data_IF_026640906266
#
_entry.id   IF_026640906266
#
_cell.length_a   1.000
_cell.length_b   1.000
_cell.length_c   1.000
_cell.angle_alpha   90.00
_cell.angle_beta   90.00
_cell.angle_gamma   90.00
#
_symmetry.space_group_name_H-M   'P 1'
#
loop_
_entity.id
_entity.type
_entity.pdbx_description
1 polymer ?
#
# COMPACT_ATOMS: atom_id res chain seq x y z
N UNK A 1 -7.42 -39.58 -6.77
CA UNK A 1 -6.09 -39.65 -7.78
C UNK A 1 -5.67 -40.61 -8.06
N UNK A 2 -5.84 -40.85 -8.89
CA UNK A 2 -4.67 -42.41 -9.31
C UNK A 2 -3.73 -41.97 -10.05
N UNK A 3 -2.78 -43.11 -10.31
CA UNK A 3 -1.22 -42.69 -11.53
C UNK A 3 -1.68 -42.31 -12.52
N UNK A 4 -0.96 -41.18 -12.97
CA UNK A 4 -1.25 -40.86 -14.87
C UNK A 4 -2.24 -39.72 -14.59
N UNK A 5 -3.44 -39.36 -13.29
CA UNK A 5 -4.47 -38.35 -13.71
C UNK A 5 -3.51 -36.82 -13.75
N UNK A 6 -4.36 -36.24 -14.55
CA UNK A 6 -3.74 -34.44 -14.20
C UNK A 6 -4.74 -33.73 -13.64
N UNK A 7 -3.77 -33.13 -12.91
CA UNK A 7 -4.56 -32.02 -11.74
C UNK A 7 -3.60 -30.69 -11.87
N UNK A 8 -4.91 -29.74 -11.95
CA UNK A 8 -4.42 -28.46 -12.46
C UNK A 8 -5.60 -27.10 -11.30
N UNK A 9 -4.11 -26.97 -10.25
CA UNK A 9 -4.75 -26.01 -9.53
C UNK A 9 -4.63 -24.73 -10.27
N UNK A 10 -6.22 -24.63 -10.32
CA UNK A 10 -6.50 -22.77 -10.82
C UNK A 10 -6.41 -21.89 -9.96
N UNK A 11 -5.69 -21.88 -8.86
CA UNK A 11 -5.64 -20.33 -7.63
C UNK A 11 -4.58 -20.02 -8.28
N UNK A 12 -4.50 -18.63 -8.53
CA UNK A 12 -3.10 -17.96 -8.49
C UNK A 12 -2.69 -17.25 -7.53
N UNK A 13 -3.70 -17.19 -6.49
CA UNK A 13 -3.02 -16.72 -5.09
C UNK A 13 -2.37 -17.74 -4.35
N UNK A 14 -1.46 -17.48 -3.67
CA UNK A 14 0.22 -18.42 -2.96
C UNK A 14 -0.32 -18.98 -2.12
N UNK A 15 -0.65 -17.87 -1.00
CA UNK A 15 -0.68 -18.45 0.76
C UNK A 15 -1.78 -19.97 0.71
N UNK A 16 -2.46 -19.60 0.18
CA UNK A 16 -3.46 -20.89 0.82
C UNK A 16 -3.09 -22.02 -0.13
N UNK A 17 -2.47 -22.43 -1.36
CA UNK A 17 -2.36 -23.19 -2.27
C UNK A 17 -0.63 -23.82 -1.83
N UNK A 18 -0.09 -23.48 -1.32
CA UNK A 18 1.14 -24.43 -0.63
C UNK A 18 1.09 -25.55 0.15
N UNK A 19 -0.14 -25.68 0.57
CA UNK A 19 0.31 -26.94 1.95
C UNK A 19 -0.69 -27.74 1.14
N UNK A 20 -1.72 -27.85 0.76
CA UNK A 20 -2.11 -28.27 -0.82
C UNK A 20 -1.65 -29.34 -1.71
N UNK A 21 -0.69 -28.43 -2.40
CA UNK A 21 0.43 -28.24 -3.27
C UNK A 21 1.52 -29.76 -2.55
N UNK A 22 2.01 -29.18 -1.45
CA UNK A 22 3.30 -30.02 -0.69
C UNK A 22 2.31 -31.34 -0.99
N UNK A 23 1.08 -31.46 0.07
CA UNK A 23 0.67 -32.99 -0.30
C UNK A 23 0.43 -33.74 -0.91
N UNK A 24 0.02 -33.07 -2.18
CA UNK A 24 0.17 -33.45 -3.63
C UNK A 24 1.33 -34.36 -4.55
N UNK A 25 2.11 -32.93 -4.20
CA UNK A 25 3.94 -33.60 -5.28
C UNK A 25 4.76 -33.85 -4.45
N UNK A 26 4.86 -33.76 -3.01
CA UNK A 26 6.18 -33.78 -2.75
C UNK A 26 6.60 -34.96 -2.29
N UNK A 27 7.66 -35.51 -2.27
CA UNK A 27 7.91 -37.00 -2.21
C UNK A 27 8.15 -37.05 -0.26
N UNK A 28 8.68 -35.81 0.22
CA UNK A 28 9.45 -35.92 1.66
C UNK A 28 8.28 -35.26 2.17
N UNK A 29 6.80 -34.92 1.85
CA UNK A 29 5.93 -34.51 2.73
C UNK A 29 5.54 -35.24 4.54
N UNK A 30 5.58 -34.70 5.37
CA UNK A 30 5.41 -35.04 6.10
C UNK A 30 4.49 -34.62 7.58
N UNK A 31 3.84 -33.98 6.97
CA UNK A 31 2.69 -33.08 8.17
C UNK A 31 1.80 -34.28 8.29
N UNK A 32 1.02 -34.89 7.74
CA UNK A 32 0.24 -35.99 7.91
C UNK A 32 0.77 -37.56 6.99
N UNK A 33 0.05 -38.50 7.34
CA UNK A 33 -0.09 -39.57 6.90
C UNK A 33 -1.07 -40.21 5.75
N UNK A 34 -0.22 -39.88 4.35
CA UNK A 34 -0.94 -39.97 3.36
C UNK A 34 -1.05 -41.44 2.82
N UNK A 35 -2.58 -41.91 3.14
CA UNK A 35 -3.13 -43.10 2.51
C UNK A 35 -2.83 -43.94 0.71
N UNK A 36 -2.54 -42.63 0.00
CA UNK A 36 -2.14 -42.75 -1.13
C UNK A 36 -1.23 -41.78 -1.39
N UNK A 37 -0.22 -42.19 -2.40
CA UNK A 37 0.52 -41.12 -2.76
C UNK A 37 0.69 -41.52 -4.81
N UNK A 38 0.24 -41.45 -5.66
CA UNK A 38 -0.19 -41.32 -6.70
C UNK A 38 0.81 -40.24 -7.70
N UNK A 39 1.50 -40.95 -8.77
CA UNK A 39 2.26 -40.05 -9.72
C UNK A 39 1.25 -39.36 -10.74
N UNK A 40 1.45 -37.85 -10.18
CA UNK A 40 0.55 -36.90 -10.73
C UNK A 40 1.34 -36.01 -12.12
N UNK A 41 0.75 -35.51 -13.30
CA UNK A 41 0.94 -34.60 -13.72
C UNK A 41 -0.06 -33.01 -13.38
N UNK A 42 0.95 -32.78 -12.49
CA UNK A 42 0.26 -31.61 -11.51
C UNK A 42 0.88 -30.30 -12.68
N UNK A 43 -0.05 -29.33 -12.38
CA UNK A 43 0.03 -27.69 -13.09
C UNK A 43 -0.68 -26.97 -12.01
N UNK A 44 0.52 -26.03 -11.13
CA UNK A 44 -0.15 -25.08 -10.85
C UNK A 44 -0.90 -24.20 -11.57
N UNK A 45 -1.59 -22.96 -11.02
CA UNK A 45 -1.96 -21.47 -11.81
C UNK A 45 -0.56 -20.68 -12.18
N UNK A 46 0.17 -20.90 -10.90
CA UNK A 46 1.04 -20.10 -10.64
C UNK A 46 2.73 -21.01 -9.43
N UNK A 47 3.38 -20.19 -9.61
CA UNK A 47 4.63 -21.06 -8.52
C UNK A 47 4.28 -20.85 -7.42
N UNK A 48 3.61 -21.46 -6.42
CA UNK A 48 2.91 -21.50 -4.91
C UNK A 48 4.20 -21.75 -4.31
N UNK A 49 5.88 -22.17 -4.06
CA UNK A 49 7.29 -22.26 -3.56
C UNK A 49 8.36 -22.09 -4.38
N UNK A 50 8.58 -21.86 -4.22
CA UNK A 50 10.31 -21.01 -4.76
C UNK A 50 10.78 -22.78 -4.81
N UNK A 51 10.88 -23.90 -4.50
CA UNK A 51 11.43 -25.30 -4.53
C UNK A 51 10.43 -26.47 -5.04
N UNK A 52 9.06 -25.70 -5.68
CA UNK A 52 8.05 -26.44 -6.25
C UNK A 52 8.21 -27.01 -7.46
N UNK A 53 8.59 -28.58 -7.61
CA UNK A 53 8.75 -29.22 -8.44
C UNK A 53 7.69 -29.66 -9.68
N UNK A 54 7.13 -28.52 -9.93
CA UNK A 54 5.43 -28.68 -10.90
C UNK A 54 5.89 -27.71 -12.08
N UNK A 55 5.38 -27.37 -12.90
CA UNK A 55 5.22 -26.61 -13.98
C UNK A 55 3.94 -25.44 -13.35
N UNK A 56 4.28 -24.42 -13.81
CA UNK A 56 2.99 -23.44 -12.94
C UNK A 56 2.83 -22.75 -14.82
N UNK A 57 1.76 -22.69 -15.09
CA UNK A 57 0.34 -22.03 -16.23
C UNK A 57 0.85 -20.50 -16.51
N UNK A 58 1.26 -19.68 -15.15
CA UNK A 58 1.28 -18.34 -15.62
C UNK A 58 2.88 -18.47 -14.68
N UNK A 59 3.91 -17.62 -15.42
CA UNK A 59 5.03 -17.44 -15.16
C UNK A 59 4.96 -16.06 -14.47
N UNK A 60 5.18 -16.26 -12.91
CA UNK A 60 5.56 -14.98 -12.09
C UNK A 60 6.79 -13.68 -13.57
N UNK A 61 6.25 -12.92 -13.73
CA UNK A 61 7.21 -12.32 -13.77
C UNK A 61 7.44 -11.03 -12.89
N UNK A 62 8.40 -11.30 -12.66
CA UNK A 62 9.32 -10.42 -11.37
C UNK A 62 8.97 -9.03 -12.12
N UNK A 63 8.43 -8.24 -10.94
CA UNK A 63 7.92 -7.00 -11.27
C UNK A 63 9.47 -6.15 -11.39
N UNK A 64 9.94 -5.87 -12.39
CA UNK A 64 11.40 -5.34 -12.81
C UNK A 64 10.65 -3.77 -12.95
N UNK A 65 9.82 -3.24 -12.16
CA UNK A 65 9.32 -1.70 -12.68
C UNK A 65 10.74 -1.08 -12.05
N UNK A 66 11.47 -0.48 -13.15
CA UNK A 66 12.55 0.40 -12.82
C UNK A 66 12.04 2.22 -12.95
N UNK A 67 13.01 2.93 -12.26
CA UNK A 67 12.52 4.24 -11.76
C UNK A 67 11.68 4.46 -11.40
N UNK A 68 11.24 3.49 -10.35
CA UNK A 68 10.11 3.65 -9.15
C UNK A 68 10.39 5.58 -8.55
N UNK A 69 9.71 5.82 -8.16
CA UNK A 69 9.75 6.92 -7.35
C UNK A 69 10.74 6.76 -6.37
N UNK A 70 10.79 6.15 -5.33
CA UNK A 70 11.53 5.85 -4.32
C UNK A 70 13.12 5.79 -4.71
N UNK A 71 13.36 4.64 -5.86
CA UNK A 71 14.79 5.02 -6.73
C UNK A 71 14.76 6.45 -7.20
N UNK A 72 14.31 7.21 -8.11
CA UNK A 72 14.38 8.36 -9.23
C UNK A 72 14.84 9.35 -7.42
N UNK A 73 14.27 9.53 -6.89
CA UNK A 73 14.39 10.59 -5.37
C UNK A 73 15.88 9.79 -4.91
N UNK A 74 15.77 8.85 -5.19
CA UNK A 74 17.56 8.64 -4.05
C UNK A 74 18.55 8.59 -5.34
N UNK A 75 18.55 8.45 -6.53
CA UNK A 75 19.36 9.05 -7.40
C UNK A 75 19.34 9.88 -7.77
N UNK A 76 18.65 11.00 -7.65
CA UNK A 76 18.83 12.29 -7.65
C UNK A 76 19.07 13.30 -6.25
N UNK A 77 19.68 12.01 -5.45
CA UNK A 77 20.64 12.93 -3.94
C UNK A 77 18.94 13.65 -3.02
N UNK A 78 17.79 13.49 -3.66
CA UNK A 78 16.50 13.63 -2.33
C UNK A 78 16.89 12.46 -1.01
N UNK A 79 16.47 13.00 0.00
CA UNK A 79 16.24 12.26 1.08
C UNK A 79 14.92 11.94 1.35
N UNK A 80 14.40 10.94 1.99
CA UNK A 80 12.94 10.28 1.94
C UNK A 80 12.87 9.92 3.49
N UNK A 81 11.39 10.26 3.49
CA UNK A 81 10.79 9.36 4.64
C UNK A 81 10.01 8.52 4.64
N UNK A 82 9.96 7.41 5.04
CA UNK A 82 8.28 6.42 5.12
C UNK A 82 7.89 6.33 6.39
N UNK A 83 6.82 6.77 6.43
CA UNK A 83 6.01 7.07 8.01
C UNK A 83 4.77 6.20 8.48
N UNK A 84 4.54 5.59 8.62
CA UNK A 84 2.89 5.14 9.03
C UNK A 84 3.09 4.05 10.66
N UNK A 85 2.12 3.68 11.06
CA UNK A 85 1.82 2.64 12.04
C UNK A 85 2.09 0.97 11.32
N UNK A 86 1.85 0.23 12.28
CA UNK A 86 2.30 -1.60 12.03
C UNK A 86 1.34 -2.00 10.93
N UNK A 87 -0.01 -1.63 10.87
CA UNK A 87 -0.92 -1.88 10.06
C UNK A 87 -0.26 -1.83 8.53
N UNK A 88 -0.05 -0.50 8.13
CA UNK A 88 0.04 -0.20 6.60
C UNK A 88 1.67 -0.34 6.38
N UNK A 89 2.31 -0.49 7.38
CA UNK A 89 4.03 -0.65 7.69
C UNK A 89 4.45 -1.50 6.03
N UNK A 90 4.39 -2.43 5.49
CA UNK A 90 4.59 -3.05 4.06
C UNK A 90 4.27 -2.47 3.13
N UNK A 91 3.29 -1.64 3.43
CA UNK A 91 2.70 -0.88 2.02
C UNK A 91 3.48 0.40 1.48
N UNK A 92 3.18 0.95 2.92
CA UNK A 92 4.97 2.06 2.17
C UNK A 92 6.10 2.11 2.02
N UNK A 93 6.42 0.81 2.75
CA UNK A 93 7.72 0.27 2.23
C UNK A 93 8.15 -0.68 1.33
N UNK A 94 7.74 -1.71 1.56
CA UNK A 94 8.30 -3.17 0.40
C UNK A 94 6.95 -2.89 -1.00
N UNK A 95 5.72 -2.81 -0.69
CA UNK A 95 4.59 -2.70 -1.51
C UNK A 95 5.01 -1.57 -2.51
N UNK A 96 5.06 0.11 -1.78
CA UNK A 96 5.72 0.75 -2.76
C UNK A 96 6.52 0.76 -3.52
N UNK A 97 7.82 0.28 -3.03
CA UNK A 97 9.17 -0.11 -3.50
C UNK A 97 9.09 -1.18 -3.97
N UNK A 98 7.80 -1.87 -4.67
CA UNK A 98 7.73 -2.74 -5.79
C UNK A 98 8.48 -4.23 -4.89
N UNK A 99 8.14 -4.33 -3.81
CA UNK A 99 8.41 -5.74 -3.30
C UNK A 99 10.20 -5.12 -2.63
N UNK A 100 10.89 -4.34 -2.73
CA UNK A 100 11.95 -4.15 -2.49
C UNK A 100 12.03 -4.08 -0.66
N UNK A 101 12.88 -5.03 -0.14
CA UNK A 101 13.26 -5.38 1.13
C UNK A 101 14.01 -3.81 1.56
N UNK A 102 15.70 -3.56 1.26
CA UNK A 102 16.04 -2.88 1.83
C UNK A 102 15.60 -1.22 1.35
N UNK A 103 16.22 -0.28 2.11
CA UNK A 103 15.79 0.96 2.04
C UNK A 103 16.73 1.62 0.59
N UNK A 104 16.11 2.63 -0.42
CA UNK A 104 17.45 2.90 -0.21
C UNK A 104 18.36 4.16 -0.05
N UNK A 105 19.76 4.23 -0.73
CA UNK A 105 20.38 5.51 -0.47
C UNK A 105 19.40 6.86 -0.12
N UNK A 106 19.52 7.34 0.95
CA UNK A 106 18.46 8.12 1.68
C UNK A 106 17.64 8.50 1.98
N UNK A 107 17.13 7.04 1.76
CA UNK A 107 15.20 6.52 2.47
C UNK A 107 15.45 6.44 4.25
N UNK A 108 15.02 6.93 4.57
CA UNK A 108 14.59 6.31 6.43
C UNK A 108 12.87 6.02 6.45
N UNK A 109 13.10 5.05 7.78
CA UNK A 109 11.53 4.35 7.52
C UNK A 109 11.26 4.51 9.24
N UNK A 110 10.02 4.99 9.35
CA UNK A 110 9.91 5.48 10.49
C UNK A 110 8.72 4.54 10.45
N UNK A 111 8.73 3.37 11.85
CA UNK A 111 7.42 2.73 12.26
C UNK A 111 6.83 2.66 13.63
N UNK A 112 5.29 3.53 14.04
CA UNK A 112 4.93 3.18 14.95
C UNK A 112 4.05 2.42 15.26
N UNK A 113 4.90 1.60 16.50
CA UNK A 113 3.56 0.48 16.76
C UNK A 113 2.08 1.01 17.20
N UNK A 114 1.26 -0.04 16.51
CA UNK A 114 -0.07 0.00 16.02
C UNK A 114 -0.20 -0.70 17.59
N UNK A 115 -1.23 0.01 18.14
CA UNK A 115 -1.93 -0.52 19.45
C UNK A 115 -2.35 -2.12 18.87
N UNK A 116 -1.87 -3.18 20.24
CA UNK A 116 -2.62 -4.51 20.40
C UNK A 116 -3.68 -4.54 21.17
N UNK A 117 -4.69 -4.59 19.95
CA UNK A 117 -6.42 -4.47 20.43
C UNK A 117 -6.84 -5.28 19.81
N UNK A 118 -8.20 -6.03 20.30
CA UNK A 118 -9.21 -6.96 19.29
C UNK A 118 -9.54 -6.45 17.98
N UNK A 119 -10.03 -5.50 17.94
CA UNK A 119 -10.48 -4.23 16.78
C UNK A 119 -10.46 -3.32 17.29
N UNK A 120 -9.81 -2.27 16.28
CA UNK A 120 -9.48 -0.75 16.07
C UNK A 120 -10.83 0.30 16.39
N UNK A 121 -12.09 -0.25 16.13
CA UNK A 121 -13.13 0.43 16.68
C UNK A 121 -13.03 0.56 18.61
N UNK A 122 -12.25 -0.06 18.99
CA UNK A 122 -11.99 0.28 20.51
C UNK A 122 -11.28 1.45 20.79
N UNK A 123 -10.19 2.09 19.80
CA UNK A 123 -9.65 3.33 19.50
C UNK A 123 -9.42 3.91 18.04
N UNK A 124 -10.39 4.51 17.86
CA UNK A 124 -10.43 4.78 16.47
C UNK A 124 -9.33 5.97 16.14
N UNK A 125 -8.87 6.44 17.26
CA UNK A 125 -7.88 7.36 16.64
C UNK A 125 -6.70 7.15 16.13
N UNK A 126 -6.24 5.53 16.48
CA UNK A 126 -5.31 4.84 16.21
C UNK A 126 -4.11 5.57 16.39
N UNK A 127 -3.33 5.48 15.63
CA UNK A 127 -1.89 5.82 15.48
C UNK A 127 -1.55 7.47 14.90
N UNK A 128 -2.99 8.16 14.43
CA UNK A 128 -2.68 9.34 13.80
C UNK A 128 -2.16 10.13 14.40
N UNK A 129 -2.44 10.88 15.97
CA UNK A 129 -1.41 12.26 16.30
C UNK A 129 -0.18 11.83 16.41
N UNK A 130 0.50 10.32 16.58
CA UNK A 130 1.76 9.82 16.70
C UNK A 130 2.39 10.23 15.74
N UNK A 131 1.72 9.48 14.42
CA UNK A 131 2.06 10.30 12.95
C UNK A 131 2.98 11.40 12.73
N UNK A 132 1.55 12.38 13.00
CA UNK A 132 1.48 13.77 12.91
C UNK A 132 2.84 14.42 13.83
N UNK A 133 2.67 13.73 14.99
CA UNK A 133 3.94 14.18 15.97
C UNK A 133 5.28 13.89 15.48
N UNK A 134 5.51 12.89 14.77
CA UNK A 134 6.94 12.47 14.55
C UNK A 134 7.35 12.88 12.78
N UNK A 135 6.17 13.26 12.21
CA UNK A 135 6.30 13.58 10.77
C UNK A 135 6.97 15.17 10.84
N UNK A 136 5.78 15.67 12.05
CA UNK A 136 6.11 17.31 12.69
C UNK A 136 7.86 17.27 13.55
N UNK A 137 7.87 16.22 14.03
CA UNK A 137 9.54 16.54 14.42
C UNK A 137 10.88 16.48 13.42
N UNK A 138 10.68 15.66 12.31
CA UNK A 138 11.34 15.72 10.89
C UNK A 138 11.20 16.83 9.94
N UNK A 139 10.03 17.57 10.07
CA UNK A 139 9.87 18.42 9.60
C UNK A 139 10.65 19.96 10.29
N UNK A 140 10.62 19.84 11.16
CA UNK A 140 11.29 20.75 12.09
C UNK A 140 12.71 21.19 12.56
N UNK A 141 13.57 19.55 12.14
CA UNK A 141 14.90 19.44 11.81
C UNK A 141 15.20 19.22 10.15
N UNK A 142 14.09 20.09 9.02
CA UNK A 142 14.39 20.04 8.04
C UNK A 142 15.13 18.59 7.58
N UNK A 143 15.07 17.51 8.18
CA UNK A 143 15.31 16.25 7.99
C UNK A 143 15.50 15.26 6.23
N UNK A 144 14.31 15.95 5.85
CA UNK A 144 14.01 15.14 4.92
C UNK A 144 13.42 15.85 3.34
N UNK A 145 13.62 15.81 2.43
CA UNK A 145 12.90 16.47 1.28
C UNK A 145 11.58 16.10 0.45
N UNK A 146 11.48 14.46 1.01
CA UNK A 146 9.77 14.03 0.65
C UNK A 146 9.68 13.04 1.97
N UNK A 147 7.99 13.42 2.38
CA UNK A 147 7.74 12.74 2.91
C UNK A 147 6.13 11.60 2.94
N UNK A 148 6.64 10.23 2.65
CA UNK A 148 5.45 9.35 2.50
C UNK A 148 5.22 8.96 3.11
N UNK A 149 3.65 9.15 3.89
CA UNK A 149 2.94 8.76 4.76
C UNK A 149 1.77 8.36 4.70
N UNK A 150 1.17 7.26 5.51
CA UNK A 150 0.23 6.62 5.40
C UNK A 150 -0.80 6.53 7.09
N UNK A 151 -2.18 6.93 7.17
CA UNK A 151 -3.19 6.88 7.94
C UNK A 151 -3.79 5.80 7.57
N UNK A 152 -3.55 4.45 8.32
CA UNK A 152 -4.79 3.35 8.63
C UNK A 152 -6.27 4.15 8.79
N UNK A 153 -6.74 4.60 9.43
CA UNK A 153 -7.83 4.75 10.15
C UNK A 153 -8.91 4.48 9.42
N UNK A 154 -8.96 5.17 8.34
CA UNK A 154 -10.16 5.37 7.15
C UNK A 154 -10.07 3.49 6.72
N UNK A 155 -9.32 2.75 6.51
CA UNK A 155 -9.50 1.91 5.73
C UNK A 155 -9.58 0.31 7.15
N UNK A 156 -8.81 0.34 8.31
CA UNK A 156 -8.96 -0.70 9.02
C UNK A 156 -10.24 -0.46 10.21
N UNK A 157 -10.83 1.09 10.08
CA UNK A 157 -12.58 1.00 10.27
C UNK A 157 -13.17 0.91 9.64
N UNK A 158 -12.89 1.24 8.93
CA UNK A 158 -13.82 0.92 7.43
C UNK A 158 -14.26 -0.86 7.42
N UNK A 159 -13.46 -1.71 7.78
CA UNK A 159 -13.11 -2.92 7.82
C UNK A 159 -14.34 -3.68 9.16
N UNK A 160 -14.31 -2.42 10.20
CA UNK A 160 -15.11 -3.25 11.06
C UNK A 160 -16.77 -3.06 10.91
N UNK A 161 -16.96 -2.25 9.70
CA UNK A 161 -18.38 -1.86 9.81
C UNK A 161 -18.92 -0.49 11.09
N UNK A 162 -18.36 -0.50 12.06
CA UNK A 162 -18.09 0.66 13.11
C UNK A 162 -18.64 1.73 12.71
N UNK A 163 -19.26 2.62 11.99
CA UNK A 163 -19.86 3.92 11.20
C UNK A 163 -19.56 5.08 12.35
N UNK A 164 -19.70 4.92 13.56
CA UNK A 164 -19.38 6.10 14.57
C UNK A 164 -17.56 6.02 15.06
N UNK A 165 -17.26 5.01 14.80
CA UNK A 165 -15.68 4.54 15.19
C UNK A 165 -15.10 5.15 13.39
N UNK A 166 -15.10 4.63 12.33
CA UNK A 166 -15.02 5.47 10.88
C UNK A 166 -14.80 6.98 10.89
N UNK A 167 -16.30 7.15 11.59
CA UNK A 167 -16.01 9.16 11.35
C UNK A 167 -15.42 9.71 12.76
N UNK A 168 -15.06 9.21 13.79
CA UNK A 168 -13.24 9.03 14.82
C UNK A 168 -12.37 9.13 14.34
N UNK A 169 -12.06 8.18 13.48
CA UNK A 169 -10.84 7.58 12.91
C UNK A 169 -10.75 8.72 11.57
N UNK A 170 -11.98 9.26 10.88
CA UNK A 170 -11.08 10.20 10.10
C UNK A 170 -11.05 11.29 10.35
N UNK A 171 -11.91 12.11 12.00
CA UNK A 171 -11.60 13.20 12.35
C UNK A 171 -10.34 13.09 12.79
N UNK A 172 -9.86 12.33 13.46
CA UNK A 172 -8.45 11.84 13.87
C UNK A 172 -7.00 12.09 12.72
N UNK A 173 -7.72 11.68 11.53
CA UNK A 173 -6.53 11.54 10.42
C UNK A 173 -6.72 13.75 9.62
N UNK A 174 -8.15 13.71 10.08
CA UNK A 174 -8.06 15.83 9.55
C UNK A 174 -7.01 16.42 10.61
N UNK A 175 -7.11 15.97 11.83
CA UNK A 175 -6.51 16.72 12.85
C UNK A 175 -4.91 16.91 13.08
N UNK A 176 -4.33 15.49 12.05
CA UNK A 176 -3.23 15.04 11.99
C UNK A 176 -2.72 15.67 11.01
N UNK A 177 -3.68 15.74 10.05
CA UNK A 177 -2.84 16.76 8.78
C UNK A 177 -2.72 18.05 9.23
N UNK A 178 -4.13 18.88 9.92
CA UNK A 178 -3.95 19.89 10.19
C UNK A 178 -2.38 20.31 11.11
N UNK A 179 -1.82 19.67 12.00
CA UNK A 179 -0.65 19.49 12.45
C UNK A 179 0.32 19.52 11.98
N UNK A 180 0.34 18.61 10.72
CA UNK A 180 1.47 18.45 9.60
C UNK A 180 1.97 19.61 8.84
N UNK A 181 0.62 20.46 8.40
CA UNK A 181 0.33 21.25 7.67
C UNK A 181 0.98 22.45 7.88
N UNK A 182 0.50 22.62 9.68
CA UNK A 182 0.72 23.66 10.35
C UNK A 182 1.92 24.01 10.12
N UNK A 183 3.03 23.14 10.21
CA UNK A 183 4.40 23.06 10.80
C UNK A 183 5.47 22.87 9.13
N UNK A 184 4.80 22.30 8.29
CA UNK A 184 4.86 21.83 6.71
C UNK A 184 4.88 23.92 6.39
N UNK A 185 4.22 24.62 6.63
CA UNK A 185 3.90 25.93 5.59
C UNK A 185 5.08 27.05 6.15
N UNK A 186 5.85 26.53 7.35
CA UNK A 186 6.69 27.36 7.67
C UNK A 186 8.00 26.79 6.88
N UNK A 187 8.07 26.14 6.46
CA UNK A 187 9.37 25.92 5.64
C UNK A 187 8.50 25.53 3.73
N UNK A 188 7.87 26.40 3.51
CA UNK A 188 7.03 26.56 2.16
C UNK A 188 7.03 25.46 1.33
N UNK A 189 6.69 24.52 1.97
CA UNK A 189 6.72 22.87 1.73
C UNK A 189 5.40 22.59 1.08
N UNK A 190 4.93 21.61 0.12
CA UNK A 190 4.19 21.23 -0.50
C UNK A 190 3.48 20.09 0.01
N UNK A 191 1.85 20.04 0.19
CA UNK A 191 1.63 18.76 1.05
C UNK A 191 0.60 18.05 -0.61
N UNK A 192 0.67 16.46 -0.99
CA UNK A 192 0.17 16.03 -1.56
C UNK A 192 -1.22 14.88 -0.78
N UNK A 193 -2.46 15.11 -0.77
CA UNK A 193 -3.24 14.79 -0.11
C UNK A 193 -3.90 13.51 -1.06
N UNK A 194 -3.60 11.93 -1.31
CA UNK A 194 -4.92 11.28 -1.15
C UNK A 194 -4.68 10.16 -0.76
N UNK A 195 -5.76 8.95 -1.48
CA UNK A 195 -5.85 7.58 -1.37
C UNK A 195 -5.42 6.92 -1.84
N UNK A 196 -5.19 5.37 -1.53
CA UNK A 196 -5.06 3.99 -2.40
C UNK A 196 -6.39 3.69 -3.30
N UNK A 197 -7.26 3.51 -2.29
CA UNK A 197 -8.56 3.20 -2.48
C UNK A 197 -9.69 3.42 -1.90
N UNK A 198 -10.80 3.31 -1.80
CA UNK A 198 -12.33 3.68 -0.57
C UNK A 198 -12.74 2.74 0.30
N UNK A 199 -13.30 3.03 1.16
CA UNK A 199 -14.01 2.20 2.19
C UNK A 199 -14.82 2.99 3.43
N UNK A 200 -13.88 3.85 3.92
CA UNK A 200 -15.44 4.06 5.09
C UNK A 200 -16.19 5.42 5.07
N UNK A 201 -16.05 5.43 3.23
CA UNK A 201 -17.08 6.52 2.60
C UNK A 201 -18.58 5.87 2.65
N UNK A 202 -18.53 4.05 2.52
CA UNK A 202 -19.98 3.46 2.58
C UNK A 202 -19.43 2.42 3.72
N UNK A 203 -20.30 2.96 4.80
CA UNK A 203 -20.17 1.96 5.85
C UNK A 203 -21.78 0.97 5.99
N UNK A 204 -22.59 1.32 5.00
CA UNK A 204 -23.71 0.60 5.09
C UNK A 204 -23.90 -0.36 3.67
N UNK A 205 -23.94 -1.51 3.40
CA UNK A 205 -24.66 -1.69 2.57
C UNK A 205 -26.08 -1.95 2.35
N UNK A 206 -26.79 -1.12 1.23
CA UNK A 206 -28.23 -0.92 1.35
C UNK A 206 -29.38 -2.26 0.38
N UNK A 207 -28.60 -3.09 0.04
CA UNK A 207 -28.68 -4.40 -0.73
C UNK A 207 -28.98 -5.54 0.04
N UNK A 208 -28.34 -5.43 0.68
CA UNK A 208 -28.33 -6.72 1.63
C UNK A 208 -28.56 -6.21 3.11
N UNK A 209 -28.82 -5.19 3.58
CA UNK A 209 -28.78 -4.64 4.77
C UNK A 209 -28.07 -4.69 5.89
N UNK A 210 -26.94 -4.37 5.66
CA UNK A 210 -26.05 -5.20 6.41
C UNK A 210 -24.42 -4.09 6.51
N UNK A 211 -23.93 -4.28 7.51
CA UNK A 211 -22.28 -3.29 7.62
C UNK A 211 -21.47 -3.64 6.44
N UNK A 212 -20.77 -2.02 6.07
CA UNK A 212 -20.26 -2.80 4.34
C UNK A 212 -18.67 -2.76 5.08
N UNK A 213 -18.38 -3.85 4.75
CA UNK A 213 -16.50 -3.89 5.50
C UNK A 213 -15.73 -4.37 4.74
N UNK A 214 -15.87 -4.02 3.02
CA UNK A 214 -15.07 -4.24 2.29
C UNK A 214 -14.68 -2.95 1.66
N UNK A 215 -13.48 -2.97 0.68
CA UNK A 215 -13.40 -1.44 -0.11
C UNK A 215 -14.12 -1.20 -1.55
N UNK A 216 -14.54 -0.17 -2.02
CA UNK A 216 -15.29 0.70 -2.47
C UNK A 216 -14.31 0.71 -4.25
N UNK A 217 -15.16 1.02 -5.43
CA UNK A 217 -14.58 1.33 -6.15
C UNK A 217 -14.83 3.04 -6.51
N UNK A 218 -14.94 3.61 -5.23
CA UNK A 218 -15.44 5.42 -5.10
C UNK A 218 -13.68 5.78 -6.19
N UNK A 219 -13.82 6.95 -6.44
CA UNK A 219 -13.02 7.70 -6.60
C UNK A 219 -12.09 8.29 -5.45
N UNK A 220 -11.08 8.36 -5.25
CA UNK A 220 -10.42 9.01 -4.44
C UNK A 220 -9.83 10.50 -4.44
N UNK A 221 -9.43 11.14 -3.35
CA UNK A 221 -9.33 12.92 -3.45
C UNK A 221 -8.01 12.71 -3.63
N UNK A 222 -7.72 13.68 -5.30
CA UNK A 222 -6.25 14.15 -4.84
C UNK A 222 -6.04 15.75 -4.73
N UNK A 223 -5.77 16.32 -3.99
CA UNK A 223 -5.81 17.73 -2.81
C UNK A 223 -3.79 18.04 -2.80
N UNK A 224 -3.99 19.18 -4.03
CA UNK A 224 -2.21 19.75 -4.18
C UNK A 224 -2.36 20.89 -2.97
N UNK A 225 -1.72 21.09 -1.83
CA UNK A 225 -1.73 22.04 -1.03
C UNK A 225 -0.47 22.73 -1.17
N UNK A 226 0.02 24.36 -1.92
CA UNK A 226 0.56 24.91 -2.70
C UNK A 226 0.39 26.22 -2.12
N UNK A 227 1.29 26.65 -1.28
CA UNK A 227 0.77 28.46 -0.96
C UNK A 227 1.61 28.82 -1.76
N UNK A 228 2.61 28.75 -2.17
CA UNK A 228 2.88 29.59 -3.61
C UNK A 228 2.66 29.52 -5.22
N UNK A 229 2.00 28.10 -5.74
CA UNK A 229 1.33 28.29 -6.84
C UNK A 229 -0.29 28.20 -6.63
N UNK A 230 -0.73 28.49 -6.05
CA UNK A 230 -2.54 28.65 -6.47
C UNK A 230 -2.93 28.80 -7.29
N UNK A 231 -1.87 28.86 -8.41
CA UNK A 231 -3.21 29.08 -9.65
C UNK A 231 -2.90 28.46 -10.58
N UNK A 232 -2.40 27.17 -9.83
CA UNK A 232 -2.28 25.52 -10.84
C UNK A 232 -3.37 24.71 -10.87
N UNK A 233 -3.77 24.10 -11.56
CA UNK A 233 -4.78 23.15 -12.01
C UNK A 233 -4.65 22.07 -11.93
N UNK A 234 -5.69 21.29 -11.43
CA UNK A 234 -5.40 19.65 -11.81
C UNK A 234 -6.85 19.08 -12.64
N UNK A 235 -5.97 18.44 -13.51
CA UNK A 235 -6.96 17.69 -14.64
C UNK A 235 -8.15 16.65 -13.90
N UNK A 236 -9.41 17.10 -14.42
CA UNK A 236 -10.54 16.76 -13.97
C UNK A 236 -10.56 15.07 -13.86
N UNK A 237 -9.29 14.40 -14.44
CA UNK A 237 -9.44 12.82 -14.38
C UNK A 237 -8.02 11.73 -14.23
N UNK A 238 -7.67 11.05 -13.80
CA UNK A 238 -6.71 10.41 -13.37
C UNK A 238 -6.41 9.23 -12.32
N UNK A 239 -5.34 8.84 -12.58
CA UNK A 239 -5.16 7.52 -11.38
C UNK A 239 -4.02 7.87 -10.35
N UNK A 240 -3.86 6.88 -10.20
CA UNK A 240 -2.59 6.28 -8.99
C UNK A 240 -1.24 6.48 -9.52
N UNK A 241 -1.47 5.83 -10.86
CA UNK A 241 0.22 6.17 -11.58
C UNK A 241 0.32 7.52 -11.84
N UNK A 242 -0.69 8.26 -11.28
CA UNK A 242 -0.07 9.81 -11.97
C UNK A 242 0.57 10.81 -10.94
N UNK A 243 0.52 10.24 -9.45
CA UNK A 243 0.67 10.42 -8.44
C UNK A 243 2.15 10.78 -8.78
N UNK A 244 3.46 10.08 -8.80
CA UNK A 244 4.60 9.67 -8.50
C UNK A 244 4.63 10.86 -9.74
N UNK A 245 4.67 10.99 -11.00
CA UNK A 245 4.67 11.85 -12.05
C UNK A 245 4.52 13.77 -11.16
N UNK A 246 3.61 13.60 -11.21
CA UNK A 246 3.15 14.76 -10.08
C UNK A 246 3.58 15.35 -9.17
N UNK A 247 4.59 13.80 -8.72
CA UNK A 247 5.83 14.82 -7.04
C UNK A 247 7.14 15.04 -8.09
N UNK A 248 7.17 14.66 -9.26
CA UNK A 248 8.19 14.91 -9.68
C UNK A 248 8.02 16.28 -11.08
N UNK A 249 6.66 16.59 -10.98
CA UNK A 249 6.50 18.37 -11.09
C UNK A 249 6.61 18.98 -10.14
N UNK A 250 5.94 18.86 -9.09
CA UNK A 250 6.63 19.58 -7.98
C UNK A 250 7.68 20.31 -7.68
N UNK A 251 8.35 18.94 -7.45
CA UNK A 251 10.26 18.87 -7.61
C UNK A 251 10.93 20.00 -8.26
N UNK A 252 9.99 19.82 -9.44
CA UNK A 252 10.75 20.59 -10.89
C UNK A 252 11.89 19.61 -11.84
N UNK A 253 11.15 18.16 -11.29
CA UNK A 253 11.92 17.34 -11.94
C UNK A 253 11.63 16.33 -12.93
N UNK A 254 12.60 16.02 -14.16
CA UNK A 254 12.05 15.31 -14.93
C UNK A 254 11.57 14.24 -15.17
N UNK A 255 9.84 13.18 -15.55
CA UNK A 255 9.37 12.39 -15.13
C UNK A 255 10.57 11.46 -15.84
N UNK A 256 10.66 10.35 -15.82
CA UNK A 256 11.54 8.87 -16.33
C UNK A 256 10.23 8.68 -17.60
N UNK A 257 11.03 8.04 -18.27
CA UNK A 257 10.29 7.23 -19.97
C UNK A 257 9.49 5.80 -19.13
N UNK A 258 9.78 5.41 -18.10
CA UNK A 258 9.52 4.12 -17.40
C UNK A 258 7.80 4.52 -16.98
N UNK A 259 8.02 5.56 -16.68
CA UNK A 259 6.92 6.29 -15.60
C UNK A 259 5.61 7.11 -16.46
N UNK A 260 4.58 5.47 -17.30
CA UNK A 260 3.39 5.88 -18.10
C UNK A 260 1.93 6.67 -17.74
N UNK A 261 2.51 7.49 -16.32
CA UNK A 261 1.64 7.84 -15.70
C UNK A 261 1.98 9.82 -16.18
N UNK A 262 0.84 10.28 -15.92
CA UNK A 262 1.07 11.64 -16.56
C UNK A 262 0.92 12.86 -15.17
N UNK A 263 1.19 13.88 -15.12
CA UNK A 263 1.36 14.89 -14.12
C UNK A 263 -0.34 15.01 -13.97
N UNK A 264 -0.94 15.27 -12.78
CA UNK A 264 -2.47 15.87 -12.42
C UNK A 264 -1.82 17.15 -12.98
N UNK A 265 -1.14 18.21 -12.69
CA UNK A 265 -0.98 19.08 -12.91
C UNK A 265 -1.16 19.68 -14.18
N UNK A 266 -2.00 21.01 -14.25
CA UNK A 266 -2.36 21.53 -16.02
C UNK A 266 -0.92 22.61 -16.29
N UNK A 267 0.14 22.12 -17.35
CA UNK A 267 1.07 22.87 -18.02
C UNK A 267 0.26 24.40 -17.88
#
# INVERSE_FOLDING_TARGET
MHDGDTVINFNFRIDREIEITQALIEPNFHHFERRHFPTLHYVGMSQYYSEMQAPAALQRVELAAKHILGEVLSNRGYTQLRLTETEKWVYVTKIFNVMREDPFPGEERVLIPSDKIATYDLKPAMQAANIAKEAVKHLNNNAFDVYIMNFPNADMLGHTGNKAAAIEGVEAIDQALKLIYAELKQHNGVMMITADHGDAEVMWDKEWNCPHTFHTDSFVPFILVDDERKHLQLRDNGTLKDCAPTILDVLEEPKPVEMTGTSLIIP
#
